data_IF_924124297661
#
_entry.id   IF_924124297661
#
_cell.length_a   1.000
_cell.length_b   1.000
_cell.length_c   1.000
_cell.angle_alpha   90.00
_cell.angle_beta   90.00
_cell.angle_gamma   90.00
#
_symmetry.space_group_name_H-M   'P 1'
#
loop_
_entity.id
_entity.type
_entity.pdbx_description
1 polymer ?
#
# COMPACT_ATOMS: atom_id res chain seq x y z
N UNK A 1 1.10 -23.73 24.38
CA UNK A 1 1.92 -23.02 23.58
C UNK A 1 3.06 -22.96 23.72
N UNK A 2 3.73 -24.32 23.50
CA UNK A 2 5.19 -24.59 23.77
C UNK A 2 6.12 -25.85 22.78
N UNK A 3 5.75 -25.20 21.28
CA UNK A 3 6.01 -25.25 20.59
C UNK A 3 7.93 -25.26 20.14
N UNK A 4 8.60 -26.28 19.68
CA UNK A 4 10.06 -26.09 19.70
C UNK A 4 10.57 -25.84 18.29
N UNK A 5 10.65 -24.55 18.49
CA UNK A 5 11.07 -24.03 16.96
C UNK A 5 12.38 -24.10 16.51
N UNK A 6 12.61 -25.17 15.66
CA UNK A 6 14.30 -25.64 14.88
C UNK A 6 14.53 -23.69 14.47
N UNK A 7 15.98 -23.95 14.07
CA UNK A 7 16.26 -22.63 13.34
C UNK A 7 15.82 -22.12 11.97
N UNK A 8 15.96 -23.65 10.95
CA UNK A 8 15.28 -23.67 10.03
C UNK A 8 13.48 -23.01 9.86
N UNK A 9 12.74 -23.31 10.58
CA UNK A 9 11.72 -23.18 10.85
C UNK A 9 11.70 -21.46 11.30
N UNK A 10 12.21 -21.47 11.94
CA UNK A 10 12.10 -19.64 12.04
C UNK A 10 12.50 -18.76 11.35
N UNK A 11 13.47 -19.21 10.43
CA UNK A 11 14.33 -18.50 9.47
C UNK A 11 13.26 -18.64 8.10
N UNK A 12 12.30 -19.64 8.09
CA UNK A 12 11.10 -19.73 6.96
C UNK A 12 10.16 -18.94 7.53
N UNK A 13 9.61 -18.63 8.87
CA UNK A 13 8.76 -18.25 9.53
C UNK A 13 9.29 -15.84 9.10
N UNK A 14 10.81 -15.79 9.29
CA UNK A 14 11.21 -14.64 9.12
C UNK A 14 10.78 -14.45 7.36
N UNK A 15 11.13 -15.12 6.86
CA UNK A 15 10.74 -15.15 5.46
C UNK A 15 10.16 -14.82 4.66
N UNK A 16 8.89 -15.66 5.43
CA UNK A 16 7.06 -15.16 5.38
C UNK A 16 7.18 -13.90 5.58
N UNK A 17 7.65 -13.05 6.85
CA UNK A 17 7.23 -11.66 7.00
C UNK A 17 7.69 -10.73 6.40
N UNK A 18 8.93 -11.05 6.07
CA UNK A 18 9.90 -10.52 5.15
C UNK A 18 8.81 -9.84 3.78
N UNK A 19 8.19 -11.20 3.31
CA UNK A 19 7.42 -11.29 2.08
C UNK A 19 5.80 -10.60 1.80
N UNK A 20 5.82 -10.76 3.30
CA UNK A 20 4.32 -10.06 3.96
C UNK A 20 4.40 -8.53 3.72
N UNK A 21 5.33 -8.06 4.33
CA UNK A 21 5.61 -6.44 4.68
C UNK A 21 5.82 -6.49 3.45
N UNK A 22 6.59 -6.93 2.63
CA UNK A 22 6.45 -5.83 1.20
C UNK A 22 5.71 -6.29 0.17
N UNK A 23 4.60 -7.25 0.38
CA UNK A 23 3.43 -7.03 -0.23
C UNK A 23 2.09 -6.12 0.85
N UNK A 24 2.21 -5.78 1.98
CA UNK A 24 1.56 -4.66 2.55
C UNK A 24 2.27 -3.40 2.35
N UNK A 25 3.10 -3.10 1.46
CA UNK A 25 3.82 -1.85 1.69
C UNK A 25 3.39 -1.62 0.15
N UNK A 26 3.16 -2.77 -1.16
CA UNK A 26 3.10 -2.28 -2.25
C UNK A 26 1.15 -1.99 -2.47
N UNK A 27 0.54 -2.50 -1.22
CA UNK A 27 -1.04 -2.32 -0.78
C UNK A 27 -1.24 -0.65 -0.76
N UNK A 28 -0.25 -0.55 0.68
CA UNK A 28 -0.07 0.84 0.96
C UNK A 28 0.69 2.22 -0.27
N UNK A 29 0.90 1.97 -0.83
CA UNK A 29 1.65 2.39 -2.47
C UNK A 29 0.61 2.32 -3.30
N UNK A 30 -0.08 1.88 -3.37
CA UNK A 30 -1.76 2.03 -4.37
C UNK A 30 -2.58 3.11 -3.79
N UNK A 31 -2.60 3.36 -2.54
CA UNK A 31 -3.45 4.58 -2.03
C UNK A 31 -2.67 5.98 -1.87
N UNK A 32 -1.55 5.68 -1.98
CA UNK A 32 -0.23 6.61 -1.35
C UNK A 32 -0.28 7.59 -3.45
N UNK A 33 0.11 6.35 -4.31
CA UNK A 33 -0.60 7.30 -5.56
C UNK A 33 -1.59 7.50 -5.64
N UNK A 34 -2.87 7.20 -5.51
CA UNK A 34 -3.84 7.74 -5.88
C UNK A 34 -4.61 9.27 -4.80
N UNK A 35 -3.76 9.42 -3.82
CA UNK A 35 -3.60 10.42 -3.36
C UNK A 35 -3.15 11.76 -3.51
N UNK A 36 -1.59 11.10 -3.75
CA UNK A 36 -0.43 12.01 -4.78
C UNK A 36 -1.20 12.69 -5.79
N UNK A 37 -2.27 11.96 -6.35
CA UNK A 37 -2.77 12.60 -7.50
C UNK A 37 -2.99 13.76 -7.37
N UNK A 38 -3.96 13.96 -6.23
CA UNK A 38 -5.26 15.20 -6.08
C UNK A 38 -4.60 16.26 -4.64
N UNK A 39 -4.22 17.44 -5.04
CA UNK A 39 -3.64 18.23 -4.30
C UNK A 39 -4.91 19.06 -3.57
N UNK A 40 -5.79 19.32 -4.40
CA UNK A 40 -7.56 19.82 -3.22
C UNK A 40 -8.55 19.39 -3.70
N UNK A 41 -8.69 18.71 -4.93
CA UNK A 41 -9.76 18.12 -5.52
C UNK A 41 -9.96 16.39 -4.76
N UNK A 42 -11.24 16.11 -4.83
CA UNK A 42 -11.63 14.84 -4.82
C UNK A 42 -11.55 13.69 -5.61
N UNK A 43 -11.40 12.81 -5.00
CA UNK A 43 -10.47 11.82 -6.25
C UNK A 43 -11.64 10.83 -7.41
N UNK A 44 -12.77 11.55 -6.42
CA UNK A 44 -14.50 11.25 -7.11
C UNK A 44 -14.69 12.30 -7.59
N UNK A 45 -14.53 13.58 -8.00
CA UNK A 45 -14.91 14.68 -9.26
C UNK A 45 -13.97 14.97 -10.12
N UNK A 46 -12.62 14.33 -9.96
CA UNK A 46 -11.38 14.67 -11.02
C UNK A 46 -11.26 13.38 -12.07
N UNK A 47 -12.03 12.48 -11.39
CA UNK A 47 -11.87 10.98 -12.50
C UNK A 47 -10.33 10.15 -12.71
N UNK A 48 -10.54 9.08 -12.92
CA UNK A 48 -9.09 8.53 -13.14
C UNK A 48 -8.53 8.16 -14.81
N UNK A 49 -8.70 9.37 -14.98
CA UNK A 49 -8.18 9.37 -16.83
C UNK A 49 -6.63 9.00 -17.22
N UNK A 50 -6.20 9.30 -16.03
CA UNK A 50 -4.56 9.24 -16.45
C UNK A 50 -3.80 7.93 -16.59
N UNK A 51 -3.67 7.20 -18.02
CA UNK A 51 -3.42 6.06 -18.30
C UNK A 51 -1.91 5.67 -17.61
N UNK A 52 -1.22 6.59 -17.37
CA UNK A 52 0.51 6.51 -17.15
C UNK A 52 0.26 5.98 -15.63
N UNK A 53 -0.85 6.49 -14.84
CA UNK A 53 -1.07 6.18 -13.56
C UNK A 53 -1.47 5.01 -13.28
N UNK A 54 -2.57 4.31 -13.91
CA UNK A 54 -3.03 3.16 -14.13
C UNK A 54 -2.16 1.79 -14.66
N UNK A 55 -1.49 1.98 -15.62
CA UNK A 55 -0.47 1.50 -16.11
C UNK A 55 0.51 1.20 -14.65
N UNK A 56 1.24 2.20 -14.49
CA UNK A 56 2.27 2.05 -13.12
C UNK A 56 1.46 1.54 -11.65
N UNK A 57 0.10 1.82 -11.36
CA UNK A 57 -0.27 0.49 -10.21
C UNK A 57 -0.21 -0.92 -10.97
N UNK A 58 -0.52 -1.06 -12.24
CA UNK A 58 -0.95 -2.58 -12.85
C UNK A 58 0.44 -2.75 -12.93
N UNK A 59 1.76 -2.48 -13.32
CA UNK A 59 3.01 -2.53 -13.14
C UNK A 59 3.31 -3.03 -12.13
N UNK A 60 3.25 -2.13 -11.04
CA UNK A 60 3.69 -2.24 -9.49
C UNK A 60 3.49 -3.90 -8.89
N UNK A 61 1.61 -4.16 -9.01
CA UNK A 61 1.01 -5.42 -9.14
C UNK A 61 1.82 -6.47 -9.29
N UNK A 62 1.66 -6.47 -10.96
CA UNK A 62 2.21 -7.30 -11.57
C UNK A 62 3.22 -7.71 -11.01
N UNK A 63 4.53 -6.85 -10.49
CA UNK A 63 5.78 -6.36 -10.27
C UNK A 63 5.93 -7.65 -9.20
N UNK A 64 4.74 -7.09 -7.75
CA UNK A 64 4.82 -8.10 -6.76
C UNK A 64 4.15 -9.28 -6.36
N UNK A 65 3.35 -9.53 -7.30
CA UNK A 65 2.94 -10.69 -7.75
C UNK A 65 4.09 -12.00 -8.24
N UNK A 66 4.88 -11.77 -9.27
CA UNK A 66 6.09 -12.24 -9.79
C UNK A 66 7.42 -12.34 -8.96
N UNK A 67 7.42 -11.26 -8.16
CA UNK A 67 8.73 -11.14 -7.02
C UNK A 67 7.87 -12.38 -6.17
N UNK A 68 6.90 -12.38 -5.32
CA UNK A 68 6.53 -13.23 -4.57
C UNK A 68 5.99 -14.68 -4.98
N UNK A 69 5.60 -15.09 -6.07
CA UNK A 69 5.62 -16.39 -7.26
C UNK A 69 6.27 -16.72 -7.59
N UNK A 70 7.21 -16.44 -8.34
CA UNK A 70 7.92 -16.70 -9.38
C UNK A 70 9.30 -17.59 -8.75
N UNK A 71 9.25 -19.27 -9.28
CA UNK A 71 10.09 -20.07 -8.68
C UNK A 71 11.49 -19.32 -8.79
N UNK A 72 12.64 -19.75 -7.59
CA UNK A 72 14.05 -19.06 -7.97
C UNK A 72 14.20 -17.94 -7.05
N UNK A 73 13.36 -16.92 -7.11
CA UNK A 73 13.68 -16.02 -6.13
C UNK A 73 13.40 -16.15 -4.31
N UNK A 74 12.95 -17.46 -3.97
CA UNK A 74 13.04 -18.21 -2.68
C UNK A 74 14.94 -17.69 -2.18
N UNK A 75 15.65 -18.28 -3.37
CA UNK A 75 17.43 -18.10 -2.80
C UNK A 75 17.71 -16.70 -2.99
N UNK A 76 17.13 -16.27 -3.83
CA UNK A 76 18.13 -14.98 -4.32
C UNK A 76 17.23 -13.47 -3.31
N UNK A 77 16.25 -13.52 -3.36
CA UNK A 77 15.62 -12.32 -2.18
C UNK A 77 15.38 -13.26 -1.19
N UNK A 78 15.11 -14.36 -0.54
CA UNK A 78 13.97 -15.07 0.22
C UNK A 78 12.89 -14.71 0.49
N UNK A 79 12.05 -14.54 -0.50
CA UNK A 79 10.91 -14.27 -0.61
C UNK A 79 9.78 -15.71 -0.76
N UNK A 80 9.08 -15.92 0.34
CA UNK A 80 8.29 -17.14 0.23
C UNK A 80 6.82 -17.22 -0.52
N UNK A 81 6.20 -17.83 -1.21
CA UNK A 81 5.05 -17.66 -1.29
C UNK A 81 4.37 -17.71 -0.59
N UNK A 82 3.30 -16.34 0.19
CA UNK A 82 2.09 -15.91 0.31
C UNK A 82 1.00 -16.66 0.41
N UNK A 83 0.15 -16.87 1.20
CA UNK A 83 -1.06 -17.06 1.10
C UNK A 83 -1.77 -15.88 1.00
N UNK A 84 -3.35 -15.40 0.25
CA UNK A 84 -4.09 -14.95 -0.11
C UNK A 84 -4.58 -14.30 1.29
N UNK A 85 -4.66 -14.90 2.47
CA UNK A 85 -5.06 -14.65 3.88
C UNK A 85 -4.37 -13.08 4.21
N UNK A 86 -3.21 -13.19 3.97
CA UNK A 86 -1.61 -12.37 4.60
C UNK A 86 -2.23 -11.02 3.82
N UNK A 87 -2.76 -10.73 2.79
CA UNK A 87 -3.19 -9.46 1.97
C UNK A 87 -4.35 -8.55 2.24
N UNK A 88 -5.11 -9.37 3.27
CA UNK A 88 -5.85 -8.60 4.03
C UNK A 88 -5.42 -7.77 5.24
N UNK A 89 -4.95 -8.09 5.87
CA UNK A 89 -4.12 -7.11 7.31
C UNK A 89 -3.82 -5.55 6.58
N UNK A 90 -3.19 -5.43 4.95
CA UNK A 90 -3.06 -4.25 4.75
C UNK A 90 -4.16 -3.34 4.39
N UNK A 91 -5.20 -4.22 3.71
CA UNK A 91 -6.17 -3.76 3.12
C UNK A 91 -6.98 -2.52 4.08
N UNK A 92 -7.42 -2.27 5.66
CA UNK A 92 -7.66 -1.97 6.25
C UNK A 92 -6.59 -0.79 6.56
N UNK A 93 -5.49 -0.92 6.85
CA UNK A 93 -4.94 0.36 6.68
C UNK A 93 -4.46 1.10 5.35
N UNK A 94 -4.89 0.88 4.20
CA UNK A 94 -4.54 1.36 2.81
C UNK A 94 -6.20 2.66 2.97
N UNK A 95 -6.89 1.56 3.36
CA UNK A 95 -8.27 2.20 3.52
C UNK A 95 -8.59 3.35 4.62
N UNK A 96 -7.61 3.05 5.65
CA UNK A 96 -7.83 4.54 6.74
C UNK A 96 -6.92 5.41 5.91
N UNK A 97 -5.90 5.40 5.60
CA UNK A 97 -5.26 6.45 5.20
C UNK A 97 -5.41 7.06 3.91
N UNK A 98 -6.40 6.48 2.80
CA UNK A 98 -7.57 6.92 2.31
C UNK A 98 -8.57 7.76 2.40
N UNK A 99 -9.32 7.13 3.37
CA UNK A 99 -10.47 7.97 3.88
C UNK A 99 -9.80 8.99 5.07
N UNK A 100 -8.62 9.05 5.58
CA UNK A 100 -7.95 10.26 6.42
C UNK A 100 -7.76 11.37 5.07
N UNK A 101 -7.15 11.43 3.73
CA UNK A 101 -6.51 11.94 3.21
C UNK A 101 -8.02 12.81 2.54
N UNK A 102 -9.18 12.11 1.89
CA UNK A 102 -10.46 12.60 1.68
C UNK A 102 -10.74 13.46 2.32
N UNK A 103 -11.05 13.00 3.84
CA UNK A 103 -11.68 13.96 4.62
C UNK A 103 -10.63 15.05 4.79
N UNK A 104 -9.48 14.66 4.94
CA UNK A 104 -8.42 16.63 4.98
C UNK A 104 -8.92 17.28 4.06
N UNK A 105 -8.83 16.75 2.54
CA UNK A 105 -9.37 17.32 1.17
C UNK A 105 -11.00 17.97 1.50
N UNK A 106 -11.83 17.24 1.87
CA UNK A 106 -12.71 17.91 2.24
C UNK A 106 -13.31 18.53 2.99
N UNK A 107 -12.54 18.63 4.31
CA UNK A 107 -12.60 20.21 5.05
C UNK A 107 -11.54 21.01 4.28
N UNK A 108 -10.23 21.33 3.61
CA UNK A 108 -9.56 22.23 2.72
C UNK A 108 -10.64 23.00 1.57
N UNK A 109 -11.46 21.92 1.21
CA UNK A 109 -12.68 22.74 0.39
C UNK A 109 -14.02 23.55 1.02
N UNK A 110 -14.37 23.08 2.07
CA UNK A 110 -16.07 23.42 3.53
C UNK A 110 -15.12 24.72 4.19
N UNK A 111 -13.39 24.50 4.56
CA UNK A 111 -13.43 25.49 5.58
C UNK A 111 -12.84 27.28 4.56
N UNK A 112 -13.07 28.05 4.93
CA UNK A 112 -13.15 29.24 4.11
C UNK A 112 -11.13 29.53 4.01
N UNK A 113 -10.75 30.28 2.55
CA UNK A 113 -9.38 30.32 2.43
C UNK A 113 -8.63 31.24 3.03
N UNK A 114 -7.26 30.25 3.88
CA UNK A 114 -6.45 30.90 4.80
C UNK A 114 -6.63 30.29 6.86
N UNK A 115 -7.52 29.43 6.60
CA UNK A 115 -7.60 28.36 7.82
C UNK A 115 -6.10 27.74 8.01
N UNK A 116 -5.97 27.59 9.29
CA UNK A 116 -4.54 26.75 10.12
C UNK A 116 -4.40 25.55 8.99
N UNK A 117 -5.62 24.81 8.71
CA UNK A 117 -5.21 23.20 7.97
C UNK A 117 -4.93 23.46 6.73
N UNK A 118 -5.20 24.68 6.12
CA UNK A 118 -4.68 25.22 5.02
C UNK A 118 -3.04 25.69 4.79
N UNK A 119 -2.55 26.24 5.52
CA UNK A 119 -1.21 26.94 6.03
C UNK A 119 -0.34 25.41 6.19
N UNK A 120 -0.85 24.76 7.18
CA UNK A 120 0.32 23.66 8.06
C UNK A 120 -0.09 21.98 7.09
N UNK A 121 -1.03 22.47 6.04
CA UNK A 121 -1.41 20.86 5.85
C UNK A 121 -1.45 21.02 3.60
N UNK A 122 -1.20 22.18 3.10
CA UNK A 122 -1.02 22.50 2.01
C UNK A 122 -0.21 22.12 1.12
N UNK A 123 0.74 20.73 0.78
CA UNK A 123 1.70 20.52 0.58
C UNK A 123 1.55 19.30 -0.42
#
# INVERSE_FOLDING_TARGET
YGQEWTYTQRKRLEYTCHTAFFVSIVIVQWTDLLICKTRKNSIFQQGMWNHHLTFGLFFETTLAIFLSYCPGLEQGLRMMPLRWTWWLPALPFSASIFIFDEVRKKLLRTLPPGNWVERETYY
#
